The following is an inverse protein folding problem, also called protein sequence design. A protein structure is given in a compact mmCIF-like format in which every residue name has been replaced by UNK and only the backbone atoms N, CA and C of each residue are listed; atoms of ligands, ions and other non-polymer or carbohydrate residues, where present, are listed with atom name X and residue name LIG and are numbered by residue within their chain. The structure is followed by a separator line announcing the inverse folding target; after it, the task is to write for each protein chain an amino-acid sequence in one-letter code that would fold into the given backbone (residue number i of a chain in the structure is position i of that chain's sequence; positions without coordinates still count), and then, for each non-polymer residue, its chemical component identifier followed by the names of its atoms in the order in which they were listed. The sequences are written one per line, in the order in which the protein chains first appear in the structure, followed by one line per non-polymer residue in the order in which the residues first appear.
data_IF_329316495516
#
_entry.id   IF_329316495516
#
_cell.length_a   1.000
_cell.length_b   1.000
_cell.length_c   1.000
_cell.angle_alpha   90.00
_cell.angle_beta   90.00
_cell.angle_gamma   90.00
#
_symmetry.space_group_name_H-M   'P 1'
#
loop_
_entity.id
_entity.type
_entity.pdbx_description
1 polymer ?
#
# COMPACT_ATOMS: atom_id res chain seq x y z
N UNK A 1 20.93 -16.16 -17.56
CA UNK A 1 20.30 -17.20 -15.81
C UNK A 1 20.14 -16.53 -15.12
N UNK A 2 18.97 -16.06 -14.50
CA UNK A 2 19.18 -15.42 -13.37
C UNK A 2 17.75 -14.90 -13.18
N UNK A 3 16.67 -15.76 -13.11
CA UNK A 3 15.16 -15.60 -12.96
C UNK A 3 15.05 -15.26 -11.73
N UNK A 4 14.82 -13.55 -11.42
CA UNK A 4 13.85 -13.17 -10.17
C UNK A 4 12.75 -13.60 -9.99
N UNK A 5 12.59 -14.85 -9.09
CA UNK A 5 11.28 -15.01 -8.46
C UNK A 5 10.74 -14.31 -8.04
N UNK A 6 9.41 -13.47 -8.47
CA UNK A 6 8.93 -12.79 -8.11
C UNK A 6 7.94 -13.82 -6.99
N UNK A 7 8.35 -13.87 -5.50
CA UNK A 7 7.45 -14.13 -4.64
C UNK A 7 6.16 -14.15 -4.97
N UNK A 8 4.94 -14.85 -5.47
CA UNK A 8 4.02 -14.46 -5.02
C UNK A 8 3.70 -14.57 -3.81
N UNK A 9 2.95 -14.09 -2.74
CA UNK A 9 2.91 -14.19 -1.22
C UNK A 9 1.61 -14.62 -1.18
N UNK A 10 2.00 -16.20 -0.94
CA UNK A 10 0.93 -17.00 -0.22
C UNK A 10 1.50 -17.19 1.06
N UNK A 11 1.12 -16.48 2.01
CA UNK A 11 0.78 -17.14 3.35
C UNK A 11 2.34 -16.78 4.46
N UNK A 12 2.81 -15.47 4.16
CA UNK A 12 3.62 -15.31 5.51
C UNK A 12 2.66 -15.34 6.69
N UNK A 13 2.96 -15.70 7.34
CA UNK A 13 2.42 -15.77 8.43
C UNK A 13 2.24 -14.69 9.34
N UNK A 14 0.93 -13.47 9.27
CA UNK A 14 0.91 -12.19 9.79
C UNK A 14 0.98 -12.51 11.43
N UNK A 15 2.21 -11.28 12.13
CA UNK A 15 2.24 -11.92 13.97
C UNK A 15 0.72 -11.36 13.91
N UNK A 16 0.52 -11.81 14.88
CA UNK A 16 -0.83 -11.96 16.12
C UNK A 16 -0.24 -11.23 17.37
N UNK A 17 -0.85 -10.34 17.81
CA UNK A 17 -0.70 -9.60 19.30
C UNK A 17 -1.73 -10.49 20.02
N UNK A 18 -1.55 -10.66 21.05
CA UNK A 18 -2.34 -11.40 22.20
C UNK A 18 -3.59 -10.71 22.92
N UNK A 19 -3.97 -9.39 22.01
CA UNK A 19 -4.87 -8.64 22.40
C UNK A 19 -5.99 -9.10 21.10
N UNK A 20 -5.47 -9.26 19.97
CA UNK A 20 -6.53 -9.45 18.92
C UNK A 20 -7.30 -10.12 19.06
N UNK A 21 -8.58 -9.88 18.26
CA UNK A 21 -10.12 -10.89 18.53
C UNK A 21 -9.67 -12.04 17.71
N UNK A 22 -9.86 -13.26 18.50
CA UNK A 22 -9.79 -14.33 17.96
C UNK A 22 -11.19 -15.07 18.18
N UNK A 23 -11.39 -15.46 16.63
CA UNK A 23 -10.91 -15.51 15.47
C UNK A 23 -10.93 -14.24 14.96
N UNK A 24 -10.01 -13.87 13.96
CA UNK A 24 -10.48 -11.84 13.44
C UNK A 24 -12.14 -12.23 12.86
N UNK A 25 -12.38 -10.94 12.32
CA UNK A 25 -13.62 -11.06 11.68
C UNK A 25 -13.49 -11.33 10.01
N UNK A 26 -14.43 -12.20 9.58
CA UNK A 26 -15.08 -12.78 8.02
C UNK A 26 -14.51 -12.25 7.23
N UNK A 27 -14.77 -10.45 7.40
CA UNK A 27 -14.61 -9.81 6.46
C UNK A 27 -13.47 -9.59 6.15
N UNK A 28 -12.04 -10.03 7.09
CA UNK A 28 -11.04 -9.93 6.51
C UNK A 28 -10.68 -10.81 5.40
N UNK A 29 -10.74 -11.91 6.23
CA UNK A 29 -10.56 -13.30 4.96
C UNK A 29 -11.78 -13.03 3.76
N UNK A 30 -12.28 -12.39 3.80
CA UNK A 30 -13.38 -12.36 2.63
C UNK A 30 -12.92 -11.24 1.44
N UNK A 31 -12.32 -10.06 2.19
CA UNK A 31 -11.53 -9.19 1.29
C UNK A 31 -10.26 -9.60 1.04
N UNK A 32 -9.11 -10.57 1.44
CA UNK A 32 -8.34 -10.74 1.06
C UNK A 32 -8.19 -11.99 0.16
N UNK A 33 -9.50 -12.83 -0.06
CA UNK A 33 -9.45 -13.59 -0.95
C UNK A 33 -9.89 -13.18 -2.31
N UNK A 34 -10.70 -11.98 -2.12
CA UNK A 34 -11.44 -11.58 -3.51
C UNK A 34 -10.37 -10.32 -3.68
N UNK A 35 -9.17 -9.89 -3.41
CA UNK A 35 -8.24 -9.01 -3.80
C UNK A 35 -6.84 -9.92 -4.34
N UNK A 36 -6.51 -11.32 -3.57
CA UNK A 36 -5.88 -11.92 -4.74
C UNK A 36 -6.48 -11.94 -5.85
N UNK A 37 -7.40 -12.90 -5.97
CA UNK A 37 -7.92 -13.04 -7.13
C UNK A 37 -7.89 -12.13 -8.06
N UNK A 38 -8.23 -11.12 -8.21
CA UNK A 38 -8.18 -10.10 -8.59
C UNK A 38 -6.92 -9.20 -9.17
N UNK A 39 -6.27 -9.79 -8.41
CA UNK A 39 -4.81 -9.34 -8.74
C UNK A 39 -3.58 -10.22 -8.98
N UNK A 40 -4.65 -11.53 -9.20
CA UNK A 40 -3.86 -12.76 -9.88
C UNK A 40 -4.34 -12.34 -11.02
N UNK A 41 -5.38 -12.03 -11.32
CA UNK A 41 -5.90 -11.72 -13.02
C UNK A 41 -4.97 -10.54 -13.45
N UNK A 42 -4.82 -9.30 -12.74
CA UNK A 42 -4.30 -7.94 -12.95
C UNK A 42 -2.82 -8.26 -13.30
N UNK A 43 -1.79 -9.30 -12.60
CA UNK A 43 -0.51 -9.76 -12.93
C UNK A 43 -0.72 -10.47 -14.08
N UNK A 44 -1.35 -11.33 -14.47
CA UNK A 44 -1.82 -12.07 -15.84
C UNK A 44 -1.83 -10.74 -16.92
N UNK A 45 -2.76 -9.74 -17.26
CA UNK A 45 -2.96 -8.56 -17.80
C UNK A 45 -1.65 -8.28 -17.73
N UNK A 46 -0.97 -7.82 -17.04
CA UNK A 46 0.15 -6.87 -16.86
C UNK A 46 1.53 -7.59 -17.77
N UNK A 47 0.95 -8.66 -17.27
CA UNK A 47 2.38 -10.15 -18.09
C UNK A 47 1.80 -10.07 -19.53
N UNK A 48 0.95 -10.21 -19.94
CA UNK A 48 0.67 -10.04 -21.66
C UNK A 48 0.84 -8.78 -21.76
N UNK A 49 1.07 -7.25 -21.43
CA UNK A 49 1.49 -6.11 -21.81
C UNK A 49 2.75 -6.17 -22.62
N UNK A 50 2.83 -5.70 -24.21
CA UNK A 50 3.81 -5.61 -24.67
C UNK A 50 5.02 -4.66 -24.00
N UNK A 51 6.23 -4.88 -23.27
CA UNK A 51 7.35 -3.97 -23.33
C UNK A 51 7.99 -2.99 -24.04
N UNK A 52 7.94 -2.08 -23.87
CA UNK A 52 8.80 -0.96 -25.38
C UNK A 52 9.73 -0.24 -24.29
N UNK A 53 10.56 0.21 -25.35
CA UNK A 53 11.12 0.84 -24.37
C UNK A 53 10.61 2.55 -24.06
N UNK A 54 11.30 3.01 -22.87
CA UNK A 54 10.32 4.05 -22.61
C UNK A 54 11.92 5.14 -22.00
N UNK A 55 11.47 6.24 -22.13
CA UNK A 55 12.57 7.53 -21.43
C UNK A 55 11.83 7.70 -20.65
N UNK A 56 12.82 7.69 -19.04
CA UNK A 56 12.60 8.32 -18.23
C UNK A 56 13.35 9.23 -17.68
N UNK A 57 12.86 11.00 -17.60
CA UNK A 57 13.45 11.77 -17.47
C UNK A 57 13.49 12.33 -16.37
N UNK A 58 14.65 12.67 -15.37
CA UNK A 58 15.01 13.07 -13.74
C UNK A 58 14.91 14.58 -13.95
N UNK A 59 15.09 14.95 -13.15
CA UNK A 59 14.68 16.76 -12.62
C UNK A 59 15.67 17.15 -13.33
N UNK A 60 17.51 16.85 -12.99
CA UNK A 60 18.23 17.54 -13.52
C UNK A 60 18.63 17.43 -14.82
N UNK A 61 17.56 16.67 -15.94
CA UNK A 61 17.36 16.71 -17.22
C UNK A 61 18.09 15.34 -17.70
N UNK A 62 18.95 14.20 -16.67
CA UNK A 62 19.63 13.22 -17.17
C UNK A 62 17.83 12.33 -17.83
N UNK A 63 18.15 11.86 -18.68
CA UNK A 63 17.55 10.74 -18.99
C UNK A 63 18.14 8.94 -19.05
N UNK A 64 16.78 8.24 -18.24
CA UNK A 64 17.28 6.80 -17.96
C UNK A 64 16.75 5.88 -19.28
N UNK A 65 17.15 5.09 -19.59
CA UNK A 65 16.29 4.00 -20.42
C UNK A 65 15.78 2.91 -18.97
N UNK A 66 14.51 2.56 -19.67
CA UNK A 66 13.35 1.69 -18.79
C UNK A 66 12.42 0.84 -19.82
N UNK A 67 11.84 0.14 -19.36
CA UNK A 67 10.18 -0.79 -20.11
C UNK A 67 9.21 -0.61 -19.77
N UNK A 68 8.51 -0.69 -20.88
CA UNK A 68 7.11 0.13 -20.10
C UNK A 68 6.44 -1.28 -19.38
N UNK A 69 5.82 -1.50 -18.66
CA UNK A 69 5.15 -2.14 -17.52
C UNK A 69 6.08 -3.47 -17.01
N UNK A 70 7.27 -2.85 -17.03
CA UNK A 70 8.10 -3.08 -16.22
C UNK A 70 9.03 -2.65 -15.34
N UNK A 71 9.53 -1.99 -15.67
CA UNK A 71 10.14 -0.62 -14.98
C UNK A 71 9.67 -0.08 -14.29
N UNK A 72 10.15 0.52 -12.66
CA UNK A 72 9.29 1.09 -11.85
C UNK A 72 10.37 1.96 -11.28
N UNK A 73 9.72 3.14 -10.81
CA UNK A 73 10.68 4.23 -9.89
C UNK A 73 11.49 3.64 -9.21
N UNK A 74 11.04 2.78 -8.16
CA UNK A 74 12.01 1.85 -7.19
C UNK A 74 13.18 1.68 -7.82
N UNK A 75 13.04 0.76 -8.93
CA UNK A 75 14.06 0.48 -10.02
C UNK A 75 15.10 1.15 -10.67
N UNK A 76 14.39 2.80 -10.96
CA UNK A 76 14.96 4.05 -11.28
C UNK A 76 16.14 4.30 -9.89
N UNK A 77 15.37 4.82 -9.00
CA UNK A 77 16.02 5.15 -7.64
C UNK A 77 17.26 4.27 -7.22
N UNK A 78 17.20 2.64 -7.07
CA UNK A 78 18.16 1.82 -6.85
C UNK A 78 19.47 2.19 -8.12
N UNK A 79 18.91 2.33 -9.32
CA UNK A 79 19.92 2.45 -10.43
C UNK A 79 21.17 3.55 -9.80
N UNK A 80 20.53 4.86 -9.43
CA UNK A 80 20.95 6.21 -8.89
C UNK A 80 21.78 5.67 -7.51
N UNK A 81 21.58 5.15 -6.46
CA UNK A 81 22.40 4.57 -5.78
C UNK A 81 20.82 4.03 -4.59
N UNK A 82 21.92 2.83 -4.11
CA UNK A 82 20.82 2.51 -2.75
C UNK A 82 19.79 3.20 -1.92
N UNK A 83 21.33 4.09 -1.35
CA UNK A 83 20.72 5.09 -0.21
C UNK A 83 19.75 5.92 -0.63
N UNK A 84 20.12 6.48 -1.80
CA UNK A 84 18.49 7.04 -2.26
C UNK A 84 17.29 6.40 -2.33
N UNK A 85 17.11 5.34 -2.95
CA UNK A 85 16.14 4.41 -2.85
C UNK A 85 15.73 4.11 -1.61
N UNK A 86 16.19 3.56 -0.72
CA UNK A 86 16.05 3.65 1.13
C UNK A 86 15.87 4.63 1.41
N UNK A 87 15.77 5.77 0.86
CA UNK A 87 14.96 7.34 1.60
C UNK A 87 13.74 7.83 0.81
N UNK A 88 13.41 6.72 -0.51
CA UNK A 88 12.38 7.15 -1.30
C UNK A 88 10.98 6.80 -0.11
N UNK A 89 9.77 7.68 -0.44
CA UNK A 89 8.73 7.19 0.38
C UNK A 89 7.53 6.85 -0.98
N UNK A 90 7.57 8.08 -2.12
CA UNK A 90 6.65 7.54 -3.11
C UNK A 90 7.61 8.03 -4.17
N UNK A 91 6.78 8.29 -5.44
CA UNK A 91 7.15 9.15 -6.88
C UNK A 91 6.23 10.03 -7.29
N UNK A 92 6.30 10.98 -7.99
CA UNK A 92 6.00 11.78 -8.82
C UNK A 92 6.19 11.55 -10.12
N UNK A 93 5.09 11.24 -11.08
CA UNK A 93 5.10 10.56 -12.28
C UNK A 93 4.48 11.72 -13.28
N UNK A 94 5.09 12.46 -14.41
CA UNK A 94 4.46 13.17 -14.90
C UNK A 94 3.27 13.90 -14.38
N UNK A 95 4.14 14.62 -12.95
CA UNK A 95 3.56 15.81 -12.34
C UNK A 95 2.60 14.87 -11.10
N UNK A 96 2.27 13.86 -11.34
CA UNK A 96 0.96 12.74 -10.47
C UNK A 96 1.94 12.01 -9.55
N UNK A 97 1.16 12.14 -8.30
CA UNK A 97 1.99 11.11 -7.46
C UNK A 97 1.52 9.76 -7.79
N UNK A 98 2.83 8.98 -7.40
CA UNK A 98 2.79 7.82 -8.29
C UNK A 98 3.13 6.53 -7.45
N UNK A 99 2.98 5.23 -7.01
CA UNK A 99 3.29 4.15 -5.95
C UNK A 99 4.89 3.38 -6.44
N UNK A 100 6.20 3.40 -5.53
CA UNK A 100 7.22 3.51 -6.05
C UNK A 100 7.30 2.15 -6.99
N UNK A 101 6.29 1.22 -6.71
CA UNK A 101 6.70 -0.24 -7.51
C UNK A 101 5.49 -0.43 -8.65
N UNK A 102 4.85 0.88 -8.58
CA UNK A 102 4.17 0.52 -10.22
C UNK A 102 4.62 1.07 -11.35
N UNK A 103 4.59 0.40 -12.36
CA UNK A 103 5.59 0.32 -13.40
C UNK A 103 5.04 1.81 -14.23
N UNK A 104 6.24 1.90 -15.04
CA UNK A 104 6.26 3.21 -15.90
C UNK A 104 5.15 2.61 -17.62
N UNK A 105 3.99 3.45 -18.07
CA UNK A 105 3.41 2.71 -18.97
C UNK A 105 4.11 3.52 -20.26
N UNK A 106 4.67 4.80 -19.83
CA UNK A 106 5.39 5.34 -21.60
C UNK A 106 6.53 6.43 -21.15
N UNK A 107 6.86 6.90 -21.93
CA UNK A 107 8.37 8.09 -21.46
C UNK A 107 7.27 8.83 -20.27
N UNK A 108 7.85 9.45 -19.31
CA UNK A 108 7.81 9.88 -17.95
C UNK A 108 8.94 11.08 -17.57
N UNK A 109 8.69 11.62 -16.86
CA UNK A 109 8.97 12.53 -16.06
C UNK A 109 9.38 11.97 -14.42
N UNK A 110 10.14 11.94 -13.51
CA UNK A 110 10.58 11.25 -12.74
C UNK A 110 10.83 11.88 -11.42
N UNK A 111 10.16 12.13 -10.49
CA UNK A 111 10.35 12.81 -9.36
C UNK A 111 10.69 11.91 -7.74
N UNK A 112 11.51 11.44 -7.21
CA UNK A 112 11.03 10.99 -6.30
C UNK A 112 11.22 11.86 -5.00
N UNK A 113 10.21 11.27 -4.08
CA UNK A 113 10.02 12.35 -2.81
C UNK A 113 10.03 11.33 -1.65
N UNK A 114 10.90 12.01 -0.78
CA UNK A 114 11.24 11.93 0.67
C UNK A 114 10.31 12.02 1.84
N UNK A 115 10.35 11.76 2.85
CA UNK A 115 9.55 12.33 3.98
C UNK A 115 10.08 13.34 4.07
N UNK A 116 10.77 14.52 3.67
CA UNK A 116 10.83 16.13 3.89
C UNK A 116 9.58 16.66 3.09
N UNK A 117 9.50 15.99 2.17
CA UNK A 117 8.65 16.69 0.98
C UNK A 117 6.93 16.57 1.70
N UNK A 118 6.25 17.63 1.00
CA UNK A 118 5.15 17.84 1.59
C UNK A 118 4.25 16.86 1.29
N UNK A 119 4.35 16.40 -0.29
CA UNK A 119 3.46 15.29 -0.35
C UNK A 119 3.76 13.62 -0.18
N UNK A 120 5.26 13.82 -0.12
CA UNK A 120 5.85 12.93 0.80
C UNK A 120 5.48 12.38 2.16
N UNK A 121 5.16 13.20 3.09
CA UNK A 121 4.50 13.65 4.41
C UNK A 121 2.82 12.72 4.41
N UNK A 122 2.38 13.33 3.33
CA UNK A 122 1.15 12.93 3.03
C UNK A 122 0.68 11.45 2.92
N UNK A 123 1.38 10.78 1.97
CA UNK A 123 1.05 9.55 1.52
C UNK A 123 1.57 8.90 2.69
N UNK A 124 2.73 8.81 3.57
CA UNK A 124 3.46 8.60 4.63
C UNK A 124 2.43 8.68 5.98
N UNK A 125 1.71 9.80 6.18
CA UNK A 125 0.77 9.46 7.60
C UNK A 125 -0.78 9.11 6.77
N UNK A 126 -0.69 9.33 5.73
CA UNK A 126 -2.10 8.29 4.97
C UNK A 126 -1.58 6.63 4.95
N UNK A 127 -0.77 5.92 4.69
CA UNK A 127 -0.03 4.75 4.96
C UNK A 127 0.02 4.59 6.44
N UNK A 128 0.53 5.23 7.13
CA UNK A 128 0.46 5.32 8.77
C UNK A 128 -0.89 5.08 9.51
N UNK A 129 -2.32 5.68 8.78
CA UNK A 129 -3.38 5.59 8.72
C UNK A 129 -4.04 3.99 8.61
N UNK A 130 -3.66 3.46 7.43
CA UNK A 130 -3.92 2.42 7.34
C UNK A 130 -3.80 1.54 8.14
N UNK A 131 -2.03 1.76 8.11
CA UNK A 131 -1.75 0.79 9.65
C UNK A 131 -2.66 0.76 10.74
N UNK A 132 -2.87 2.18 11.14
CA UNK A 132 -3.74 1.64 12.41
C UNK A 132 -5.15 1.18 12.25
N UNK A 133 -5.59 1.27 11.10
CA UNK A 133 -7.17 0.83 10.47
C UNK A 133 -7.16 -0.90 10.47
N UNK A 134 -6.07 -1.27 10.15
CA UNK A 134 -5.88 -2.71 10.42
C UNK A 134 -5.73 -3.45 12.33
N UNK A 135 -5.06 -2.34 12.41
CA UNK A 135 -4.58 -2.72 13.97
C UNK A 135 -6.22 -2.69 15.17
N UNK A 136 -7.33 -1.83 14.35
CA UNK A 136 -8.68 -1.21 14.68
C UNK A 136 -9.61 -2.53 14.53
N UNK A 137 -9.26 -3.26 13.06
CA UNK A 137 -9.76 -4.04 12.57
C UNK A 137 -9.81 -5.49 13.29
N UNK A 138 -8.57 -5.90 14.24
CA UNK A 138 -7.85 -6.86 14.06
C UNK A 138 -8.32 -7.09 15.66
N UNK A 139 -8.14 -5.59 16.58
CA UNK A 139 -8.26 -5.28 18.11
C UNK A 139 -10.48 -5.69 18.13
N UNK A 140 -10.73 -5.20 17.58
CA UNK A 140 -12.14 -4.66 17.71
C UNK A 140 -13.13 -4.80 16.83
N UNK A 141 -13.01 -5.28 15.26
CA UNK A 141 -13.87 -5.73 14.53
C UNK A 141 -14.30 -4.37 13.83
N UNK A 142 -13.47 -3.24 14.02
CA UNK A 142 -13.97 -2.00 13.59
C UNK A 142 -14.41 -1.90 12.26
N UNK A 143 -15.55 -1.22 11.61
CA UNK A 143 -15.77 -0.78 9.97
C UNK A 143 -14.90 0.43 10.29
N UNK A 144 -13.90 0.42 9.36
CA UNK A 144 -13.05 1.39 8.59
C UNK A 144 -14.16 2.47 8.46
N UNK A 145 -14.67 4.29 8.40
CA UNK A 145 -14.63 5.18 7.66
C UNK A 145 -14.24 5.83 7.15
N UNK A 146 -13.05 6.78 7.66
CA UNK A 146 -12.71 7.58 6.47
C UNK A 146 -11.09 8.08 7.22
N UNK A 147 -9.98 7.96 6.85
CA UNK A 147 -8.78 7.94 7.49
C UNK A 147 -7.45 8.82 6.59
N UNK A 148 -8.16 10.17 6.48
CA UNK A 148 -7.29 11.18 5.93
C UNK A 148 -5.84 11.13 6.41
N UNK A 149 -4.57 11.69 5.84
CA UNK A 149 -3.55 12.46 6.40
C UNK A 149 -4.10 14.03 6.43
N UNK A 150 -3.09 14.37 7.52
CA UNK A 150 -3.14 15.79 8.04
C UNK A 150 -2.23 16.72 8.27
N UNK A 151 -2.05 17.85 8.02
CA UNK A 151 -0.77 18.61 8.30
C UNK A 151 0.66 18.22 9.55
N UNK A 152 0.41 18.03 10.34
CA UNK A 152 0.64 17.14 11.48
C UNK A 152 0.65 15.60 12.04
N UNK A 153 -0.45 14.39 11.28
CA UNK A 153 -0.22 13.19 11.08
C UNK A 153 -1.13 12.36 10.21
N UNK A 154 -1.85 11.81 11.10
CA UNK A 154 -3.42 11.21 10.44
C UNK A 154 -4.10 11.32 11.47
N UNK A 155 -5.64 10.41 11.02
CA UNK A 155 -6.75 10.03 11.91
C UNK A 155 -7.37 8.96 11.28
N UNK A 156 -7.82 8.10 12.29
CA UNK A 156 -8.96 7.25 11.65
C UNK A 156 -10.41 6.88 12.41
N UNK A 157 -11.66 7.66 11.48
CA UNK A 157 -12.39 7.42 12.01
C UNK A 157 -13.04 5.68 11.82
N UNK A 158 -13.63 5.15 12.65
CA UNK A 158 -14.15 3.87 12.58
C UNK A 158 -15.72 3.77 13.29
N UNK A 159 -16.32 2.90 12.97
CA UNK A 159 -17.50 2.41 13.40
C UNK A 159 -17.20 1.15 14.16
N UNK A 160 -17.85 0.84 15.48
CA UNK A 160 -18.35 -0.39 15.78
C UNK A 160 -19.87 -0.40 16.39
N UNK A 161 -19.62 -1.99 17.26
CA UNK A 161 -21.00 -1.74 17.91
C UNK A 161 -20.05 -2.10 19.57
N UNK A 162 -21.13 -1.08 20.45
CA UNK A 162 -20.99 -1.20 21.75
C UNK A 162 -20.15 -0.03 22.57
N UNK A 163 -18.82 0.13 23.47
CA UNK A 163 -18.23 1.42 23.66
C UNK A 163 -16.91 1.61 23.14
N UNK A 164 -17.00 2.71 22.97
CA UNK A 164 -15.75 3.87 22.35
C UNK A 164 -14.32 3.24 22.96
N UNK A 165 -13.35 3.56 21.95
CA UNK A 165 -12.31 3.58 22.05
C UNK A 165 -11.86 4.36 22.94
N UNK A 166 -11.35 3.71 24.33
CA UNK A 166 -10.41 4.41 25.53
C UNK A 166 -8.97 4.41 25.71
N UNK A 167 -8.72 5.23 26.52
CA UNK A 167 -6.80 5.44 26.56
C UNK A 167 -6.45 3.98 26.72
N UNK A 168 -7.69 3.36 27.44
CA UNK A 168 -7.05 1.84 28.29
C UNK A 168 -6.74 0.92 27.04
N UNK A 169 -7.09 1.59 25.74
CA UNK A 169 -7.00 0.42 24.61
C UNK A 169 -5.82 0.73 24.02
N UNK A 170 -5.04 1.67 23.99
CA UNK A 170 -3.88 2.22 23.62
C UNK A 170 -2.63 1.27 23.37
N UNK A 171 -2.15 1.00 25.01
CA UNK A 171 -1.25 -0.15 24.67
C UNK A 171 -1.56 -1.12 23.95
N UNK A 172 -3.01 -2.22 23.71
CA UNK A 172 -3.46 -2.83 22.65
C UNK A 172 -3.38 -2.58 21.49
N UNK A 173 -3.90 -1.62 21.15
CA UNK A 173 -3.45 -1.15 19.70
C UNK A 173 -2.02 -0.94 19.32
N UNK A 174 -1.70 -0.41 19.88
CA UNK A 174 0.53 0.21 20.15
C UNK A 174 0.33 -1.88 19.81
N UNK A 175 0.52 -2.45 20.28
CA UNK A 175 0.99 -3.93 20.47
C UNK A 175 1.15 -4.42 18.80
N UNK A 176 -0.23 -4.36 18.10
CA UNK A 176 -1.08 -5.05 16.90
C UNK A 176 -0.11 -4.19 15.82
N UNK A 177 -0.15 -3.29 16.26
CA UNK A 177 0.79 -2.14 14.96
C UNK A 177 1.99 -2.70 14.73
N UNK A 178 2.67 -2.53 16.25
CA UNK A 178 3.72 -3.38 16.10
C UNK A 178 4.02 -4.69 15.34
N UNK A 179 3.52 -6.00 15.50
CA UNK A 179 3.12 -6.79 14.34
C UNK A 179 3.20 -5.98 13.03
N UNK A 180 1.90 -5.26 12.54
CA UNK A 180 1.69 -4.83 11.34
C UNK A 180 3.23 -4.73 10.63
N UNK A 181 3.70 -3.38 11.31
CA UNK A 181 5.31 -3.19 10.94
C UNK A 181 6.06 -3.79 10.98
N UNK A 182 5.95 -5.05 12.12
CA UNK A 182 7.49 -5.97 12.25
C UNK A 182 6.89 -6.95 10.77
N UNK A 183 5.60 -7.44 10.13
CA UNK A 183 5.77 -7.84 9.38
C UNK A 183 5.93 -7.88 7.71
N UNK A 184 6.35 -6.40 7.22
CA UNK A 184 6.75 -5.54 6.37
C UNK A 184 5.53 -6.27 5.34
N UNK A 185 4.37 -5.76 5.44
CA UNK A 185 3.35 -6.21 4.34
C UNK A 185 3.21 -5.33 3.35
N UNK A 186 3.82 -5.79 1.99
CA UNK A 186 3.93 -4.82 0.87
C UNK A 186 2.40 -3.50 0.61
N UNK A 187 2.72 -3.03 0.27
CA UNK A 187 1.55 -1.62 -0.14
C UNK A 187 1.39 -1.83 -1.47
N UNK A 188 -0.17 -2.52 -1.56
CA UNK A 188 0.05 -2.97 -2.90
C UNK A 188 -1.33 -2.48 -3.58
N UNK A 189 -1.51 -1.94 -4.73
CA UNK A 189 -2.86 -1.37 -5.63
C UNK A 189 -2.87 -2.15 -6.35
N UNK A 190 -4.12 -1.82 -6.71
CA UNK A 190 -5.05 -2.32 -7.86
C UNK A 190 -6.47 -1.43 -8.18
N UNK A 191 -6.54 -1.40 -9.46
CA UNK A 191 -7.97 -0.85 -10.07
C UNK A 191 -8.73 -1.60 -10.23
N UNK A 192 -9.77 -1.53 -9.69
CA UNK A 192 -11.23 -2.34 -9.35
C UNK A 192 -12.10 -1.89 -9.87
N UNK A 193 -13.48 -2.82 -10.29
CA UNK A 193 -14.29 -2.16 -10.85
C UNK A 193 -15.32 -2.09 -9.51
N UNK A 194 -16.19 -0.76 -10.37
CA UNK A 194 -17.09 -0.66 -8.94
C UNK A 194 -17.63 -1.69 -8.09
N UNK A 195 -18.37 -2.64 -9.24
CA UNK A 195 -19.23 -3.60 -8.43
C UNK A 195 -18.27 -4.68 -7.40
N UNK A 196 -16.88 -5.30 -7.90
CA UNK A 196 -15.97 -5.97 -7.48
C UNK A 196 -15.86 -5.07 -5.92
N UNK A 197 -15.78 -3.82 -5.42
CA UNK A 197 -15.53 -3.01 -4.53
C UNK A 197 -17.01 -3.26 -3.82
N UNK A 198 -18.02 -3.02 -4.24
CA UNK A 198 -19.10 -3.21 -3.58
C UNK A 198 -19.37 -4.52 -3.29
N UNK A 199 -18.71 -5.73 -3.77
CA UNK A 199 -18.89 -6.92 -3.12
C UNK A 199 -17.90 -7.02 -2.10
N UNK A 200 -16.68 -6.76 -2.22
CA UNK A 200 -15.62 -6.83 -1.21
C UNK A 200 -15.75 -5.53 0.23
N UNK A 201 -16.29 -4.44 0.36
CA UNK A 201 -17.02 -4.01 1.42
C UNK A 201 -18.52 -3.70 1.63
N UNK A 202 -19.33 -4.99 1.09
CA UNK A 202 -20.71 -5.39 1.16
C UNK A 202 -20.98 -5.09 3.11
N UNK A 203 -19.87 -5.69 3.31
CA UNK A 203 -20.26 -5.73 5.10
C UNK A 203 -20.68 -4.42 5.90
N UNK A 204 -19.75 -3.08 5.19
CA UNK A 204 -19.44 -2.07 5.60
C UNK A 204 -20.52 -1.16 4.61
N UNK A 205 -21.28 -0.63 5.86
CA UNK A 205 -22.54 0.59 5.30
C UNK A 205 -21.90 1.76 5.18
N UNK A 206 -20.62 1.89 5.25
CA UNK A 206 -19.95 3.24 5.39
C UNK A 206 -19.29 3.18 4.38
N UNK A 207 -18.63 2.20 3.16
CA UNK A 207 -18.17 2.06 1.88
C UNK A 207 -18.84 2.03 0.87
#
# INVERSE_FOLDING_TARGET
MAGDKVKGSANEKTSKAPTELNPWPNFIEERIALFDKLMAKYHEEIAEKKSEKVKITLPDGKELEGESWRTTPLMIAEQISRGFADSAVVAKVNGEVWDLDRPFECDATLEILKFDDDEGKQVFWHSSAHIMGEAMERYCGGHLCYGPPISEGFYYDMWKEGSAITPDDFPKLEQIVKCVVKDKQPFERLVVSKEDLLEMFKYNKFK
#
